data_IF_880131868743
#
_entry.id   IF_880131868743
#
_cell.length_a   1.000
_cell.length_b   1.000
_cell.length_c   1.000
_cell.angle_alpha   90.00
_cell.angle_beta   90.00
_cell.angle_gamma   90.00
#
_symmetry.space_group_name_H-M   'P 1'
#
loop_
_entity.id
_entity.type
_entity.pdbx_description
1 polymer ?
#
# COMPACT_ATOMS: atom_id res chain seq x y z
N UNK A 1 15.73 -57.18 -40.06
CA UNK A 1 15.64 -57.66 -41.23
C UNK A 1 14.46 -57.04 -41.63
N UNK A 2 14.23 -56.72 -43.24
CA UNK A 2 14.47 -55.63 -43.70
C UNK A 2 13.33 -54.16 -43.87
N UNK A 3 13.62 -52.78 -44.29
CA UNK A 3 13.42 -51.77 -45.50
C UNK A 3 12.99 -52.08 -46.16
N UNK A 4 11.90 -51.39 -47.02
CA UNK A 4 12.65 -50.15 -47.80
C UNK A 4 11.24 -48.91 -47.86
N UNK A 5 11.88 -47.23 -47.75
CA UNK A 5 12.46 -46.65 -49.23
C UNK A 5 11.36 -45.97 -49.82
N UNK A 6 11.22 -44.81 -50.07
CA UNK A 6 11.98 -44.19 -50.66
C UNK A 6 11.43 -42.49 -50.95
N UNK A 7 11.69 -41.20 -50.73
CA UNK A 7 12.36 -40.28 -51.65
C UNK A 7 13.04 -39.48 -51.09
N UNK A 8 14.03 -38.30 -51.33
CA UNK A 8 14.87 -37.99 -52.31
C UNK A 8 14.72 -37.06 -52.72
N UNK A 9 15.49 -35.78 -52.54
CA UNK A 9 16.94 -35.74 -52.93
C UNK A 9 17.73 -34.51 -52.72
N UNK A 10 18.83 -34.44 -52.79
CA UNK A 10 20.05 -33.65 -53.29
C UNK A 10 20.21 -32.45 -52.91
N UNK A 11 21.54 -31.78 -51.37
CA UNK A 11 22.92 -32.48 -52.39
C UNK A 11 23.37 -30.98 -52.33
N UNK A 12 24.69 -30.82 -52.22
CA UNK A 12 25.78 -31.61 -52.06
C UNK A 12 27.01 -30.11 -51.54
N UNK A 13 27.70 -30.42 -50.30
CA UNK A 13 29.25 -30.75 -50.40
C UNK A 13 30.10 -29.60 -50.81
N UNK A 14 31.22 -29.10 -50.09
CA UNK A 14 32.86 -29.74 -49.65
C UNK A 14 33.43 -28.89 -49.23
N UNK A 15 34.06 -28.65 -48.22
CA UNK A 15 35.20 -29.44 -48.16
C UNK A 15 36.01 -29.18 -46.63
N UNK A 16 36.76 -30.30 -46.07
CA UNK A 16 37.83 -29.93 -44.50
C UNK A 16 39.14 -30.63 -45.63
N UNK A 17 40.48 -30.03 -45.86
CA UNK A 17 41.17 -30.64 -45.71
C UNK A 17 42.66 -30.27 -44.37
N UNK A 18 43.24 -31.03 -43.66
CA UNK A 18 44.15 -31.01 -42.41
C UNK A 18 45.78 -30.71 -43.49
N UNK A 19 46.36 -29.56 -42.94
CA UNK A 19 47.88 -30.28 -42.33
C UNK A 19 48.73 -29.34 -41.97
N UNK A 20 49.31 -29.73 -40.29
CA UNK A 20 50.28 -29.73 -40.31
C UNK A 20 51.26 -28.84 -39.81
N UNK A 21 52.03 -28.30 -38.35
CA UNK A 21 52.32 -27.43 -37.83
C UNK A 21 53.86 -26.87 -38.40
N UNK A 22 54.35 -25.64 -38.02
CA UNK A 22 55.46 -24.90 -37.52
C UNK A 22 55.43 -23.19 -36.69
N UNK A 23 56.38 -23.68 -36.12
CA UNK A 23 56.18 -22.75 -34.47
C UNK A 23 57.18 -21.10 -35.56
N UNK A 24 56.38 -20.53 -34.31
CA UNK A 24 57.16 -18.96 -34.12
C UNK A 24 56.92 -18.17 -34.71
N UNK A 25 56.21 -16.97 -34.75
CA UNK A 25 56.52 -15.37 -34.22
C UNK A 25 55.39 -14.90 -32.84
N UNK A 26 56.27 -14.76 -32.37
CA UNK A 26 55.89 -13.60 -31.00
C UNK A 26 56.35 -12.03 -31.55
N UNK A 27 54.33 -11.77 -31.43
CA UNK A 27 53.94 -10.19 -31.69
C UNK A 27 53.04 -10.18 -30.38
N UNK A 28 52.84 -10.34 -29.26
CA UNK A 28 51.43 -9.20 -28.71
C UNK A 28 51.56 -8.04 -29.20
N UNK A 29 50.44 -7.77 -29.62
CA UNK A 29 50.18 -6.30 -29.79
C UNK A 29 50.28 -5.66 -28.60
N UNK A 30 50.67 -5.07 -28.20
CA UNK A 30 50.45 -3.73 -26.58
C UNK A 30 49.68 -2.72 -27.78
N UNK A 31 48.27 -2.86 -26.71
CA UNK A 31 47.63 -1.86 -27.40
C UNK A 31 48.27 -0.28 -27.04
N UNK A 32 48.23 0.19 -28.09
CA UNK A 32 48.56 1.33 -28.53
C UNK A 32 47.61 2.75 -27.86
N UNK A 33 48.34 3.47 -26.88
CA UNK A 33 47.99 4.54 -26.31
C UNK A 33 46.51 5.20 -26.75
N UNK A 34 46.26 5.52 -28.24
CA UNK A 34 45.45 5.96 -28.86
C UNK A 34 44.06 4.89 -28.68
N UNK A 35 44.10 3.72 -28.86
CA UNK A 35 43.00 2.79 -28.74
C UNK A 35 41.90 2.98 -27.07
N UNK A 36 43.47 2.64 -26.42
CA UNK A 36 42.76 3.08 -24.89
C UNK A 36 42.29 4.31 -24.44
N UNK A 37 42.83 5.24 -24.78
CA UNK A 37 41.81 6.82 -24.84
C UNK A 37 40.88 6.89 -25.71
N UNK A 38 41.07 6.41 -26.65
CA UNK A 38 39.18 6.18 -27.08
C UNK A 38 38.25 5.60 -26.32
N UNK A 39 38.33 4.29 -25.98
CA UNK A 39 37.53 3.60 -25.30
C UNK A 39 36.99 3.93 -24.05
N UNK A 40 38.50 4.73 -23.10
CA UNK A 40 38.15 5.58 -22.01
C UNK A 40 36.69 6.57 -22.47
N UNK A 41 37.46 7.84 -23.36
CA UNK A 41 36.26 8.83 -23.92
C UNK A 41 35.05 8.42 -24.11
N UNK A 42 34.61 7.13 -24.90
CA UNK A 42 33.71 6.45 -25.36
C UNK A 42 32.34 5.83 -23.71
N UNK A 43 33.64 5.66 -22.49
CA UNK A 43 33.00 5.27 -21.48
C UNK A 43 32.17 5.81 -20.58
N UNK A 44 33.24 7.23 -20.62
CA UNK A 44 32.86 8.72 -19.98
C UNK A 44 31.67 9.54 -21.01
N UNK A 45 31.39 9.11 -22.11
CA UNK A 45 30.37 9.45 -22.67
C UNK A 45 28.75 8.45 -22.66
N UNK A 46 29.48 7.04 -22.53
CA UNK A 46 28.02 6.25 -22.43
C UNK A 46 27.27 6.80 -21.09
N UNK A 47 28.41 6.56 -19.52
CA UNK A 47 28.07 7.19 -18.53
C UNK A 47 27.26 8.60 -18.52
N UNK A 48 27.55 9.57 -19.04
CA UNK A 48 26.85 11.03 -19.19
C UNK A 48 25.40 10.80 -19.37
N UNK A 49 25.22 10.08 -20.46
CA UNK A 49 24.18 10.23 -21.31
C UNK A 49 23.17 8.64 -21.31
N UNK A 50 23.40 8.21 -20.23
CA UNK A 50 22.47 7.34 -19.62
C UNK A 50 21.63 7.46 -19.23
N UNK A 51 20.30 7.04 -19.85
CA UNK A 51 19.26 7.58 -19.81
C UNK A 51 18.52 7.48 -18.40
N UNK A 52 18.98 6.46 -17.10
CA UNK A 52 18.75 6.36 -15.57
C UNK A 52 19.52 7.06 -15.11
N UNK A 53 18.91 8.11 -14.35
CA UNK A 53 19.23 8.88 -13.11
C UNK A 53 20.74 8.10 -12.37
N UNK A 54 22.33 8.34 -12.63
CA UNK A 54 23.13 7.95 -12.22
C UNK A 54 24.07 9.21 -11.08
N UNK A 55 24.45 8.90 -10.33
CA UNK A 55 25.52 9.78 -9.70
C UNK A 55 26.50 8.60 -8.98
N UNK A 56 27.75 9.07 -9.16
CA UNK A 56 28.51 8.24 -8.38
C UNK A 56 29.87 9.29 -7.02
N UNK A 57 29.65 8.70 -5.86
CA UNK A 57 30.39 9.09 -5.27
C UNK A 57 31.85 8.30 -4.97
N UNK A 58 32.57 9.45 -4.58
CA UNK A 58 34.51 8.45 -4.75
C UNK A 58 34.55 8.06 -2.78
N UNK A 59 35.32 7.32 -2.27
CA UNK A 59 35.77 7.03 -1.14
C UNK A 59 35.72 8.06 -0.51
N UNK A 60 35.94 9.37 -0.56
CA UNK A 60 35.94 10.63 0.36
C UNK A 60 34.71 10.96 0.28
N UNK A 61 33.41 11.02 -0.39
CA UNK A 61 31.70 11.34 -0.28
C UNK A 61 31.88 12.16 -1.06
N UNK A 62 32.98 12.62 -1.87
CA UNK A 62 32.31 13.90 -3.45
C UNK A 62 31.88 13.19 -4.96
N UNK A 63 31.10 13.50 -5.15
CA UNK A 63 30.19 13.60 -6.13
C UNK A 63 31.27 13.56 -7.37
N UNK A 64 31.45 12.71 -7.92
CA UNK A 64 33.01 12.42 -9.33
C UNK A 64 31.95 12.16 -10.61
N UNK A 65 30.91 11.64 -10.34
CA UNK A 65 29.78 11.41 -11.50
C UNK A 65 28.67 12.22 -10.93
N UNK A 66 27.95 12.85 -12.40
CA UNK A 66 26.59 13.63 -11.93
C UNK A 66 25.79 13.16 -13.61
N UNK A 67 25.03 12.32 -13.86
CA UNK A 67 24.80 12.10 -15.83
C UNK A 67 23.75 13.11 -15.76
N UNK A 68 23.35 13.38 -17.19
CA UNK A 68 22.52 14.16 -17.73
C UNK A 68 20.67 13.51 -16.73
N UNK A 69 20.61 12.50 -17.04
CA UNK A 69 19.58 11.82 -16.50
C UNK A 69 18.91 12.92 -15.14
N UNK A 70 20.21 12.66 -13.88
CA UNK A 70 20.14 13.15 -12.84
C UNK A 70 19.60 14.64 -12.94
N UNK A 71 20.44 15.60 -13.38
CA UNK A 71 20.25 16.72 -13.94
C UNK A 71 18.80 16.96 -14.61
N UNK A 72 18.50 15.89 -15.45
CA UNK A 72 16.94 16.61 -15.57
C UNK A 72 15.93 15.79 -14.48
N UNK A 73 15.83 15.01 -13.78
CA UNK A 73 15.25 14.06 -12.61
C UNK A 73 14.81 15.71 -11.48
N UNK A 74 16.16 16.41 -11.10
CA UNK A 74 16.10 16.94 -9.88
C UNK A 74 16.39 18.33 -9.94
N UNK A 75 16.76 18.89 -10.95
CA UNK A 75 16.75 19.88 -12.01
C UNK A 75 18.70 20.95 -11.64
N UNK A 76 19.01 19.99 -10.75
CA UNK A 76 20.62 20.48 -10.37
C UNK A 76 21.63 20.22 -11.46
N UNK A 77 22.10 21.08 -11.77
CA UNK A 77 23.32 21.20 -13.17
C UNK A 77 24.98 20.47 -12.06
N UNK A 78 25.29 19.62 -13.52
CA UNK A 78 25.98 18.65 -12.73
C UNK A 78 27.41 19.64 -12.16
N UNK A 79 27.54 21.11 -12.48
CA UNK A 79 28.66 21.66 -11.82
C UNK A 79 28.76 22.04 -10.52
N UNK A 80 27.10 22.26 -10.49
CA UNK A 80 26.78 22.69 -8.61
C UNK A 80 27.57 21.37 -7.56
N UNK A 81 27.40 20.35 -8.07
CA UNK A 81 27.74 18.99 -6.91
C UNK A 81 28.63 18.29 -7.72
N UNK A 82 29.46 18.27 -8.67
CA UNK A 82 30.47 17.44 -8.76
C UNK A 82 32.05 18.54 -8.02
N UNK A 83 32.54 16.93 -7.10
CA UNK A 83 33.78 17.66 -6.50
C UNK A 83 33.50 17.92 -4.97
N UNK A 84 32.05 17.89 -4.40
CA UNK A 84 31.30 18.16 -3.32
C UNK A 84 30.52 17.10 -2.77
N UNK A 85 30.06 17.33 -1.31
CA UNK A 85 29.65 16.13 -0.44
C UNK A 85 28.22 16.50 -0.55
N UNK A 86 27.09 17.58 -1.23
CA UNK A 86 26.16 18.36 -0.81
C UNK A 86 24.83 17.90 -1.88
N UNK A 87 25.12 16.68 -2.62
CA UNK A 87 23.97 15.78 -3.49
C UNK A 87 22.80 15.54 -2.64
N UNK A 88 23.33 15.69 -1.35
CA UNK A 88 21.70 15.28 -0.84
C UNK A 88 20.70 16.34 -1.05
N UNK A 89 21.16 17.72 -1.29
CA UNK A 89 20.25 18.91 -1.87
C UNK A 89 19.57 19.07 -3.18
N UNK A 90 19.87 17.97 -3.72
CA UNK A 90 18.67 17.99 -5.17
C UNK A 90 17.78 16.83 -4.74
N UNK A 91 18.09 16.13 -3.87
CA UNK A 91 16.89 15.17 -3.37
C UNK A 91 15.72 15.55 -1.93
N UNK A 92 16.22 16.24 -1.56
CA UNK A 92 16.06 16.50 -0.31
C UNK A 92 15.97 17.99 0.38
N UNK A 93 14.68 18.16 1.27
CA UNK A 93 14.88 19.90 1.73
C UNK A 93 16.33 19.32 3.13
N UNK A 94 16.52 18.87 3.88
CA UNK A 94 17.37 18.87 4.67
C UNK A 94 18.63 18.07 4.45
N UNK A 95 19.61 18.32 5.26
CA UNK A 95 20.73 17.73 5.22
C UNK A 95 20.48 16.03 5.67
N UNK A 96 20.54 14.99 4.86
CA UNK A 96 20.57 13.83 5.52
C UNK A 96 22.00 12.80 4.40
N UNK A 97 22.30 12.04 4.55
CA UNK A 97 22.67 10.70 4.03
C UNK A 97 21.93 10.10 3.10
N UNK A 98 22.40 10.39 1.45
CA UNK A 98 21.85 9.56 0.75
C UNK A 98 22.21 8.03 0.83
N UNK A 99 22.15 7.03 -0.34
CA UNK A 99 22.04 5.45 -0.13
C UNK A 99 23.37 5.51 -0.05
N UNK A 100 23.80 5.94 -1.06
CA UNK A 100 25.53 5.54 -1.03
C UNK A 100 25.76 5.97 -0.43
N UNK A 101 25.68 6.85 0.56
CA UNK A 101 26.65 7.52 1.54
C UNK A 101 26.51 6.38 2.63
N UNK A 102 25.06 5.88 2.75
CA UNK A 102 25.31 4.88 3.78
C UNK A 102 25.91 3.65 3.61
N UNK A 103 26.36 3.42 1.93
CA UNK A 103 27.18 2.22 1.79
C UNK A 103 28.48 2.34 2.22
N UNK A 104 29.09 3.95 1.52
CA UNK A 104 30.67 4.47 1.55
C UNK A 104 30.60 3.97 3.44
N UNK A 105 29.66 4.58 4.27
CA UNK A 105 29.80 4.57 5.48
C UNK A 105 29.96 3.22 6.73
N UNK A 106 29.21 1.87 5.69
CA UNK A 106 29.27 0.41 6.20
C UNK A 106 27.72 0.76 7.43
N UNK A 107 26.77 1.62 7.15
CA UNK A 107 25.75 1.84 7.76
C UNK A 107 24.28 1.33 7.70
N UNK A 108 24.51 0.12 7.23
CA UNK A 108 22.96 -0.32 7.27
C UNK A 108 21.71 0.15 7.93
N UNK A 109 22.15 -0.10 9.22
CA UNK A 109 21.27 -0.37 10.46
C UNK A 109 20.50 1.10 10.43
N UNK A 110 21.14 2.43 9.61
CA UNK A 110 20.61 3.48 9.58
C UNK A 110 19.52 3.95 8.19
N UNK A 111 19.12 2.58 7.52
CA UNK A 111 17.88 2.72 6.86
C UNK A 111 16.67 2.64 7.39
N UNK A 112 16.66 1.80 8.65
CA UNK A 112 15.15 1.98 8.81
C UNK A 112 14.28 3.51 9.28
N UNK A 113 15.41 4.49 9.47
CA UNK A 113 15.33 5.72 10.07
C UNK A 113 14.56 6.30 9.04
N UNK A 114 16.07 6.08 7.80
CA UNK A 114 15.57 6.99 6.77
C UNK A 114 14.73 6.63 5.25
N UNK A 115 14.72 5.61 5.17
CA UNK A 115 13.58 5.02 3.71
C UNK A 115 12.68 4.25 4.14
N UNK A 116 11.42 4.09 3.68
CA UNK A 116 10.39 3.87 3.74
C UNK A 116 10.00 2.25 3.53
N UNK A 117 10.65 1.75 2.52
CA UNK A 117 10.73 0.65 1.85
C UNK A 117 12.74 0.21 1.90
N UNK A 118 13.03 -1.10 2.24
CA UNK A 118 14.22 -1.31 2.19
C UNK A 118 14.37 -2.69 2.09
N UNK A 119 15.18 -3.30 1.08
CA UNK A 119 15.21 -5.00 1.25
C UNK A 119 16.72 -5.21 2.71
N UNK A 120 16.06 -6.51 3.40
CA UNK A 120 17.26 -6.88 4.43
C UNK A 120 18.14 -6.89 4.16
N UNK A 121 19.58 -6.48 4.53
CA UNK A 121 20.99 -6.82 3.95
C UNK A 121 21.18 -8.27 3.48
N UNK A 122 21.07 -8.89 2.74
CA UNK A 122 20.83 -10.40 2.50
C UNK A 122 22.32 -10.11 1.28
N UNK A 123 23.22 -10.78 2.13
CA UNK A 123 24.70 -10.76 1.67
C UNK A 123 25.45 -9.43 0.51
N UNK A 124 25.94 -8.71 1.64
CA UNK A 124 26.46 -7.37 1.84
C UNK A 124 27.40 -7.45 0.22
N UNK A 125 27.43 -8.04 -0.68
CA UNK A 125 28.83 -8.00 -1.90
C UNK A 125 27.68 -7.13 -2.69
N UNK A 126 26.18 -7.47 -2.86
CA UNK A 126 25.73 -6.78 -3.99
C UNK A 126 25.27 -5.45 -3.65
N UNK A 127 25.41 -4.63 -2.84
CA UNK A 127 25.09 -2.74 -2.50
C UNK A 127 23.24 -3.04 -1.58
N UNK A 128 22.71 -2.30 -1.58
CA UNK A 128 21.91 -1.55 -0.74
C UNK A 128 20.63 -1.25 -1.67
N UNK A 129 19.11 -1.57 -1.39
CA UNK A 129 18.24 -1.02 -2.41
C UNK A 129 17.20 -0.09 -1.41
N UNK A 130 16.49 0.69 -1.41
CA UNK A 130 16.02 1.56 -0.79
C UNK A 130 14.71 2.52 -1.46
N UNK A 131 13.36 2.48 -0.91
CA UNK A 131 12.26 2.84 -1.90
C UNK A 131 12.05 4.17 -0.69
N UNK A 132 11.75 5.80 -0.97
CA UNK A 132 11.36 6.37 -0.35
C UNK A 132 10.98 7.81 -1.10
N UNK A 133 10.23 8.58 -0.77
CA UNK A 133 9.59 10.14 -1.11
C UNK A 133 11.08 11.06 -1.10
N UNK A 134 11.16 11.56 -2.50
CA UNK A 134 11.77 12.82 -2.58
C UNK A 134 10.88 13.71 -2.88
N UNK A 135 11.74 14.44 -2.82
CA UNK A 135 11.43 16.51 -2.94
C UNK A 135 11.62 17.06 -4.18
N UNK A 136 12.61 16.52 -4.10
CA UNK A 136 13.03 17.39 -5.56
C UNK A 136 13.40 19.22 -5.50
N UNK A 137 13.99 19.75 -4.81
CA UNK A 137 13.55 21.12 -3.93
C UNK A 137 13.75 21.96 -5.28
N UNK A 138 14.85 22.10 -6.07
CA UNK A 138 15.08 22.62 -7.28
C UNK A 138 13.69 22.87 -8.19
N UNK A 139 13.39 21.78 -8.43
CA UNK A 139 11.95 21.45 -9.31
C UNK A 139 10.68 21.68 -8.79
N UNK A 140 11.09 21.68 -7.79
CA UNK A 140 9.30 21.10 -6.75
C UNK A 140 8.57 20.78 -6.73
N UNK A 141 8.83 19.28 -7.09
CA UNK A 141 8.00 17.90 -7.44
C UNK A 141 8.65 16.94 -6.28
N UNK A 142 7.64 16.63 -5.93
CA UNK A 142 7.48 15.46 -5.10
C UNK A 142 7.54 13.92 -6.24
N UNK A 143 8.48 12.85 -5.67
CA UNK A 143 8.94 11.77 -6.35
C UNK A 143 8.80 10.55 -5.71
N UNK A 144 8.09 9.19 -6.09
CA UNK A 144 8.65 8.40 -5.40
C UNK A 144 9.58 7.65 -5.89
N UNK A 145 10.83 7.76 -4.97
CA UNK A 145 11.97 6.81 -6.31
C UNK A 145 12.60 5.63 -5.39
N UNK A 146 12.63 4.19 -6.48
CA UNK A 146 13.35 3.43 -5.81
C UNK A 146 14.78 3.63 -6.71
N UNK A 147 15.83 3.37 -5.13
CA UNK A 147 17.17 3.67 -5.11
C UNK A 147 17.97 2.18 -5.21
N UNK A 148 19.14 2.30 -6.03
CA UNK A 148 19.85 1.28 -6.28
C UNK A 148 21.12 1.88 -5.68
N UNK A 149 21.97 1.27 -4.65
CA UNK A 149 23.61 1.91 -4.62
C UNK A 149 24.48 0.61 -4.11
N UNK A 150 25.59 0.55 -5.46
CA UNK A 150 26.76 -0.37 -5.17
C UNK A 150 27.88 0.04 -4.95
N UNK A 151 28.88 -1.03 -4.49
CA UNK A 151 29.86 -0.50 -3.95
C UNK A 151 30.85 -0.81 -5.60
N UNK A 152 32.03 -0.37 -6.10
CA UNK A 152 33.20 -0.32 -7.06
C UNK A 152 33.97 -0.37 -6.47
N UNK A 153 34.62 -1.84 -6.34
CA UNK A 153 36.24 -2.35 -6.11
C UNK A 153 37.07 -2.10 -7.27
N UNK A 154 38.48 -1.95 -6.64
CA UNK A 154 39.49 -1.91 -7.77
C UNK A 154 39.58 -3.30 -8.09
N UNK A 155 40.34 -3.72 -8.40
CA UNK A 155 41.29 -5.70 -9.10
C UNK A 155 42.17 -6.05 -7.97
N UNK A 156 42.41 -5.80 -6.38
CA UNK A 156 42.83 -5.60 -5.12
C UNK A 156 41.88 -5.74 -3.86
N UNK A 157 40.34 -5.34 -4.48
CA UNK A 157 39.48 -5.43 -4.14
C UNK A 157 39.28 -3.92 -2.90
N UNK A 158 39.72 -3.22 -3.18
CA UNK A 158 39.97 -1.69 -2.33
C UNK A 158 38.75 -1.13 -3.01
N UNK A 159 37.83 -0.36 -2.08
CA UNK A 159 36.62 0.44 -2.59
C UNK A 159 37.27 1.86 -2.99
N UNK A 160 37.21 1.89 -3.97
CA UNK A 160 37.35 2.89 -5.38
C UNK A 160 35.95 3.90 -5.20
N UNK A 161 35.03 3.46 -5.31
CA UNK A 161 33.75 4.52 -5.09
C UNK A 161 32.44 3.48 -5.30
N UNK A 162 31.07 4.52 -4.78
CA UNK A 162 29.86 3.89 -5.19
C UNK A 162 29.06 4.58 -5.95
N UNK A 163 28.56 3.64 -6.49
CA UNK A 163 27.34 4.01 -7.84
C UNK A 163 26.03 4.24 -7.17
N UNK A 164 25.25 5.03 -7.22
CA UNK A 164 23.97 4.95 -7.30
C UNK A 164 23.11 5.24 -8.68
N UNK A 165 21.78 4.46 -8.19
CA UNK A 165 21.13 4.85 -9.49
C UNK A 165 19.28 4.96 -8.92
N UNK A 166 18.32 5.68 -9.80
CA UNK A 166 17.03 6.18 -9.36
C UNK A 166 16.17 5.44 -10.28
N UNK A 167 15.15 5.40 -9.90
CA UNK A 167 13.91 4.96 -10.92
C UNK A 167 12.86 5.83 -9.78
N UNK A 168 12.33 6.56 -11.16
CA UNK A 168 10.66 6.96 -10.70
C UNK A 168 9.93 6.31 -10.64
N UNK A 169 8.93 5.78 -9.86
CA UNK A 169 8.24 4.80 -9.52
C UNK A 169 6.85 5.96 -9.18
N UNK A 170 6.78 6.83 -8.72
CA UNK A 170 5.62 8.08 -8.50
C UNK A 170 4.21 7.53 -9.27
N UNK A 171 4.10 7.05 -10.08
CA UNK A 171 2.34 6.50 -10.74
C UNK A 171 2.26 5.17 -10.55
N UNK A 172 3.05 4.22 -10.03
CA UNK A 172 2.86 2.82 -9.58
C UNK A 172 2.95 3.13 -8.12
N UNK A 173 3.19 4.12 -7.33
CA UNK A 173 2.73 4.13 -6.16
C UNK A 173 1.55 4.99 -5.44
N UNK A 174 1.21 5.90 -6.32
CA UNK A 174 0.12 6.65 -6.37
C UNK A 174 -1.07 5.95 -6.60
N UNK A 175 -0.74 4.96 -7.80
CA UNK A 175 -2.15 4.02 -8.46
C UNK A 175 -2.02 2.79 -7.34
N UNK A 176 -1.43 2.40 -6.83
CA UNK A 176 -1.08 1.38 -5.61
C UNK A 176 -2.11 1.86 -4.21
N UNK A 177 -1.46 3.20 -3.85
CA UNK A 177 -2.46 3.81 -2.71
C UNK A 177 -3.64 4.42 -2.71
N UNK A 178 -3.96 4.52 -4.38
CA UNK A 178 -5.39 4.89 -4.99
C UNK A 178 -6.13 3.37 -4.60
N UNK A 179 -5.53 2.25 -4.78
CA UNK A 179 -5.88 1.16 -4.99
C UNK A 179 -5.94 0.69 -3.52
N UNK A 180 -5.55 1.14 -2.45
CA UNK A 180 -5.71 0.86 -0.97
C UNK A 180 -6.53 1.62 -0.37
N UNK A 181 -6.62 2.92 -0.81
CA UNK A 181 -7.71 3.77 -0.49
C UNK A 181 -9.42 3.24 -1.37
N UNK A 182 -9.09 1.96 -2.08
CA UNK A 182 -10.11 1.50 -2.60
C UNK A 182 -10.89 0.15 -2.24
N UNK A 183 -9.74 0.12 -1.13
CA UNK A 183 -9.66 -1.22 -0.16
C UNK A 183 -10.27 -0.88 1.19
N UNK A 184 -10.58 0.47 1.42
CA UNK A 184 -10.88 0.65 2.84
C UNK A 184 -12.11 1.23 3.03
N UNK A 185 -12.95 1.95 1.60
CA UNK A 185 -14.37 2.46 1.68
C UNK A 185 -15.50 1.60 1.19
N UNK A 186 -16.50 1.84 1.07
CA UNK A 186 -17.35 1.05 0.21
C UNK A 186 -17.86 2.11 -0.66
N UNK A 187 -17.48 1.63 -1.94
CA UNK A 187 -17.69 2.54 -2.75
C UNK A 187 -18.80 2.96 -3.45
N UNK A 188 -20.60 2.86 -2.56
CA UNK A 188 -21.62 3.26 -3.03
C UNK A 188 -21.94 4.42 -1.84
N UNK A 189 -21.41 4.34 -0.51
CA UNK A 189 -21.88 4.89 0.47
C UNK A 189 -20.46 6.10 0.90
N UNK A 190 -19.43 5.57 0.97
CA UNK A 190 -18.62 6.45 0.96
C UNK A 190 -18.05 6.06 2.50
N UNK A 191 -18.66 5.24 2.94
CA UNK A 191 -18.35 4.67 4.86
C UNK A 191 -17.14 3.73 4.56
N UNK A 192 -16.62 3.49 5.16
CA UNK A 192 -16.03 2.31 5.76
C UNK A 192 -16.44 1.00 5.70
N UNK A 193 -15.48 -0.04 4.49
CA UNK A 193 -16.20 -1.23 4.19
C UNK A 193 -15.83 -2.22 5.35
N UNK A 194 -16.36 -3.34 5.03
CA UNK A 194 -16.39 -4.91 6.09
C UNK A 194 -14.90 -5.31 6.71
N UNK A 195 -14.49 -4.97 5.52
CA UNK A 195 -12.83 -5.22 5.72
C UNK A 195 -12.03 -4.20 7.00
N UNK A 196 -12.19 -2.70 6.62
CA UNK A 196 -12.07 -1.90 7.57
C UNK A 196 -12.48 -1.72 9.04
N UNK A 197 -13.86 -2.30 8.99
CA UNK A 197 -14.41 -2.25 10.13
C UNK A 197 -14.01 -3.56 10.88
N UNK A 198 -13.16 -5.18 10.29
CA UNK A 198 -13.11 -5.68 10.65
C UNK A 198 -11.67 -5.52 11.42
N UNK A 199 -10.81 -4.76 10.58
CA UNK A 199 -9.54 -4.47 11.27
C UNK A 199 -9.31 -3.18 12.22
N UNK A 200 -10.47 -2.61 12.37
CA UNK A 200 -10.52 -1.37 13.12
C UNK A 200 -10.92 -2.10 14.50
N UNK A 201 -11.93 -2.86 14.77
CA UNK A 201 -12.42 -4.10 15.56
C UNK A 201 -11.74 -4.63 16.26
N UNK A 202 -10.38 -5.53 15.82
CA UNK A 202 -9.42 -6.36 16.60
C UNK A 202 -8.44 -4.99 17.23
N UNK A 203 -8.31 -4.00 16.01
CA UNK A 203 -7.29 -3.18 16.80
C UNK A 203 -7.64 -2.21 17.82
N UNK A 204 -8.98 -1.95 18.42
CA UNK A 204 -9.78 -1.55 19.16
C UNK A 204 -9.89 -1.86 20.29
N UNK A 205 -10.14 -3.71 20.04
CA UNK A 205 -10.90 -4.76 21.11
C UNK A 205 -9.18 -5.03 21.86
N UNK A 206 -8.00 -5.09 21.29
CA UNK A 206 -6.96 -4.95 22.10
C UNK A 206 -6.49 -3.66 22.79
N UNK A 207 -6.64 -2.51 22.14
CA UNK A 207 -6.87 -1.40 22.60
C UNK A 207 -7.48 -1.30 24.58
N UNK A 208 -8.41 -1.30 24.02
CA UNK A 208 -10.07 -1.03 25.15
C UNK A 208 -9.17 -2.78 26.38
N UNK A 209 -9.03 -3.87 25.85
CA UNK A 209 -8.30 -4.61 26.86
C UNK A 209 -7.71 -4.24 27.60
N UNK A 210 -6.51 -3.31 26.87
CA UNK A 210 -5.48 -2.67 28.27
C UNK A 210 -5.34 -1.69 28.82
N UNK A 211 -6.36 -1.12 28.16
CA UNK A 211 -6.86 0.44 29.25
C UNK A 211 -8.10 -0.28 30.39
N UNK A 212 -8.60 -1.30 30.43
CA UNK A 212 -9.88 -2.14 31.09
C UNK A 212 -11.15 -1.39 30.71
N UNK A 213 -11.32 -0.82 29.53
CA UNK A 213 -12.33 0.11 29.21
C UNK A 213 -13.45 -1.03 28.57
N UNK A 214 -14.92 -0.27 28.38
CA UNK A 214 -15.79 -1.15 27.68
C UNK A 214 -15.58 -0.48 26.38
N UNK A 215 -16.48 -1.33 24.96
CA UNK A 215 -16.56 -1.11 23.74
C UNK A 215 -17.70 -1.76 23.56
N UNK A 216 -18.39 -1.21 22.91
CA UNK A 216 -20.00 -1.13 21.89
C UNK A 216 -19.66 -1.27 20.60
N UNK A 217 -20.78 -2.12 19.84
CA UNK A 217 -21.21 -2.26 17.90
C UNK A 217 -22.68 -2.54 18.23
N UNK A 218 -22.79 -1.41 16.84
CA UNK A 218 -24.33 -2.23 16.83
C UNK A 218 -23.96 -2.39 14.88
N UNK A 219 -25.21 -3.21 15.57
CA UNK A 219 -25.21 -3.66 13.72
C UNK A 219 -27.10 -3.53 13.15
N UNK A 220 -26.54 -2.62 12.09
CA UNK A 220 -27.80 -1.73 11.34
C UNK A 220 -28.26 -2.89 10.55
N UNK A 221 -30.24 -2.66 10.13
CA UNK A 221 -29.80 -2.95 9.26
C UNK A 221 -31.40 -2.22 8.49
N UNK A 222 -31.64 -1.92 7.21
CA UNK A 222 -32.53 -1.10 6.83
C UNK A 222 -33.59 -2.38 6.80
N UNK A 223 -35.17 -1.93 7.25
CA UNK A 223 -36.27 -2.50 6.97
C UNK A 223 -37.05 -3.06 5.96
N UNK A 224 -37.00 -4.05 5.54
CA UNK A 224 -37.75 -4.85 4.34
C UNK A 224 -37.12 -3.70 2.74
N UNK A 225 -35.28 -3.58 2.98
CA UNK A 225 -34.82 -3.23 1.90
C UNK A 225 -34.93 -3.81 0.65
N UNK A 226 -35.26 -5.26 0.73
CA UNK A 226 -35.48 -6.12 -0.60
C UNK A 226 -36.79 -5.47 -1.17
N UNK A 227 -37.99 -5.41 -0.70
CA UNK A 227 -39.41 -4.79 -0.67
C UNK A 227 -38.90 -3.81 -1.32
N UNK A 228 -38.33 -2.43 -0.59
CA UNK A 228 -38.23 -1.40 -1.23
C UNK A 228 -37.30 -1.37 -2.89
N UNK A 229 -36.41 -2.53 -2.74
CA UNK A 229 -35.97 -2.16 -4.09
C UNK A 229 -36.68 -2.84 -5.35
N UNK A 230 -37.52 -3.72 -4.89
CA UNK A 230 -38.89 -4.28 -5.86
C UNK A 230 -39.84 -3.27 -6.13
N UNK A 231 -40.02 -2.64 -5.65
CA UNK A 231 -40.94 -1.21 -5.48
C UNK A 231 -40.84 -0.35 -6.04
N UNK A 232 -39.27 0.17 -6.01
CA UNK A 232 -38.63 1.63 -6.36
C UNK A 232 -37.72 1.61 -7.22
N UNK A 233 -37.50 0.58 -7.53
CA UNK A 233 -36.02 -0.49 -8.61
C UNK A 233 -34.68 0.25 -7.77
N UNK A 234 -33.62 -0.56 -7.92
CA UNK A 234 -31.58 -0.50 -7.86
C UNK A 234 -31.26 0.80 -7.55
N UNK A 235 -31.51 1.76 -8.50
CA UNK A 235 -31.56 3.27 -8.20
C UNK A 235 -31.92 4.01 -7.35
N UNK A 236 -33.08 3.72 -6.84
CA UNK A 236 -33.63 4.47 -5.80
C UNK A 236 -33.09 3.57 -4.13
N UNK A 237 -32.80 2.20 -4.34
CA UNK A 237 -32.63 1.48 -2.70
C UNK A 237 -30.95 2.12 -2.97
N UNK A 238 -30.38 2.40 -4.01
CA UNK A 238 -28.54 3.03 -3.70
C UNK A 238 -28.83 4.58 -3.42
N UNK A 239 -29.78 5.18 -3.84
CA UNK A 239 -29.98 6.48 -3.12
C UNK A 239 -30.55 6.79 -1.35
N UNK A 240 -31.76 5.48 -1.27
CA UNK A 240 -31.77 4.89 0.46
C UNK A 240 -30.57 4.63 0.88
N UNK A 241 -29.71 3.87 0.56
CA UNK A 241 -28.32 3.42 1.31
C UNK A 241 -26.84 4.51 1.26
N UNK A 242 -27.01 5.51 0.41
CA UNK A 242 -26.57 6.88 0.48
C UNK A 242 -26.85 7.59 1.78
N UNK A 243 -28.59 7.66 1.68
CA UNK A 243 -29.01 8.52 2.64
C UNK A 243 -28.84 8.03 4.17
N UNK A 244 -29.26 6.98 4.16
CA UNK A 244 -28.48 6.02 6.09
C UNK A 244 -27.36 5.91 5.90
N UNK A 245 -26.53 5.81 5.22
CA UNK A 245 -24.89 6.64 5.24
C UNK A 245 -24.75 7.73 5.60
N UNK A 246 -25.06 8.64 4.85
CA UNK A 246 -25.02 9.41 5.53
C UNK A 246 -25.54 9.90 7.14
N UNK A 247 -26.44 9.78 7.63
CA UNK A 247 -26.84 9.66 8.69
C UNK A 247 -26.02 9.10 9.87
N UNK A 248 -25.79 7.79 9.40
CA UNK A 248 -24.76 6.76 10.16
C UNK A 248 -23.58 7.70 10.31
N UNK A 249 -23.02 8.22 9.71
CA UNK A 249 -21.89 9.42 9.50
C UNK A 249 -21.50 10.86 9.85
N UNK A 250 -23.10 11.17 9.70
CA UNK A 250 -23.23 11.99 10.82
C UNK A 250 -23.66 12.22 12.14
N UNK A 251 -24.26 10.99 12.45
CA UNK A 251 -24.13 10.62 14.28
C UNK A 251 -23.50 10.02 14.73
N UNK A 252 -22.37 9.87 14.16
CA UNK A 252 -21.06 9.14 15.01
C UNK A 252 -19.89 10.28 15.22
N UNK A 253 -20.34 10.93 15.91
CA UNK A 253 -19.33 12.42 16.19
C UNK A 253 -18.12 12.12 16.90
N UNK A 254 -17.30 10.98 17.11
CA UNK A 254 -16.30 10.94 17.80
C UNK A 254 -15.12 10.47 17.13
N UNK A 255 -14.40 11.02 17.01
CA UNK A 255 -12.69 10.20 15.68
C UNK A 255 -12.55 8.87 16.40
N UNK A 256 -13.05 8.34 17.34
CA UNK A 256 -12.33 6.56 17.73
C UNK A 256 -13.55 6.24 17.05
N UNK A 257 -14.38 6.72 16.72
CA UNK A 257 -15.87 5.80 16.20
C UNK A 257 -15.74 5.61 15.14
N UNK A 258 -16.19 4.63 14.13
CA UNK A 258 -16.26 3.99 13.16
C UNK A 258 -17.93 3.20 12.46
N UNK A 259 -18.21 4.25 11.47
CA UNK A 259 -19.72 3.62 10.97
C UNK A 259 -18.92 2.67 9.62
N UNK A 260 -18.92 1.78 9.40
CA UNK A 260 -19.10 1.00 8.43
C UNK A 260 -20.33 0.24 7.39
N UNK A 261 -19.95 0.38 6.46
CA UNK A 261 -21.39 -0.66 5.46
C UNK A 261 -20.82 -2.34 5.43
N UNK A 262 -21.66 -3.05 6.40
CA UNK A 262 -21.10 -4.39 6.74
C UNK A 262 -21.61 -5.38 5.31
N UNK A 263 -22.03 -5.13 4.96
CA UNK A 263 -22.91 -6.04 3.41
C UNK A 263 -24.59 -5.40 2.97
N UNK A 264 -24.51 -5.50 1.88
CA UNK A 264 -26.08 -5.25 0.91
C UNK A 264 -26.45 -3.80 2.14
N UNK A 265 -27.48 -4.41 2.87
CA UNK A 265 -28.09 -3.44 3.35
C UNK A 265 -27.80 -2.92 4.83
N UNK A 266 -26.80 -3.67 5.19
CA UNK A 266 -26.43 -3.71 6.44
C UNK A 266 -25.43 -3.14 7.01
N UNK A 267 -24.86 -2.12 8.03
CA UNK A 267 -24.46 -1.20 8.31
C UNK A 267 -23.94 -1.95 9.81
N UNK A 268 -22.44 -1.18 10.17
CA UNK A 268 -22.02 -1.26 11.48
C UNK A 268 -21.31 -0.30 11.89
N UNK A 269 -21.56 0.04 13.38
CA UNK A 269 -20.27 1.06 14.08
C UNK A 269 -19.84 0.52 15.32
N UNK A 270 -18.49 1.45 15.00
CA UNK A 270 -17.31 0.92 16.44
C UNK A 270 -17.44 1.93 17.32
N UNK A 271 -17.63 1.42 18.36
CA UNK A 271 -17.75 2.80 19.64
C UNK A 271 -16.63 2.14 20.80
N UNK A 272 -15.48 2.68 20.56
CA UNK A 272 -14.09 2.67 21.36
C UNK A 272 -14.56 2.73 22.74
N UNK A 273 -14.33 2.41 23.85
CA UNK A 273 -14.23 3.43 25.41
C UNK A 273 -15.59 4.01 25.35
N UNK A 274 -17.03 2.80 25.18
CA UNK A 274 -18.15 3.48 25.71
C UNK A 274 -19.16 2.16 25.63
N UNK A 275 -19.75 1.99 26.86
CA UNK A 275 -20.56 1.28 27.68
C UNK A 275 -22.04 1.15 26.70
N UNK A 276 -22.54 0.40 26.99
CA UNK A 276 -23.83 -0.44 26.56
C UNK A 276 -24.86 1.15 26.17
N UNK A 277 -24.98 1.79 27.69
CA UNK A 277 -26.16 3.25 27.68
C UNK A 277 -25.35 4.07 26.68
N UNK A 278 -24.33 4.46 26.43
CA UNK A 278 -23.67 5.12 25.55
C UNK A 278 -23.76 4.86 24.14
N UNK A 279 -23.86 3.52 23.62
CA UNK A 279 -24.21 2.82 22.60
C UNK A 279 -25.54 3.06 21.98
N UNK A 280 -26.83 2.98 23.34
CA UNK A 280 -28.15 3.35 22.90
C UNK A 280 -28.36 4.55 22.46
N UNK A 281 -27.36 5.19 23.32
CA UNK A 281 -28.09 7.14 22.99
C UNK A 281 -27.33 7.26 21.73
N UNK A 282 -26.39 6.68 21.08
CA UNK A 282 -26.03 6.77 19.61
C UNK A 282 -27.16 5.98 19.22
N UNK A 283 -27.69 4.78 18.99
CA UNK A 283 -28.53 4.51 18.70
C UNK A 283 -30.16 4.68 18.57
N UNK A 284 -30.75 5.39 19.57
CA UNK A 284 -31.89 6.18 19.65
C UNK A 284 -31.22 7.58 18.35
N UNK A 285 -30.05 7.94 18.49
CA UNK A 285 -30.42 9.32 17.81
C UNK A 285 -29.89 9.13 16.06
N UNK A 286 -29.58 7.54 15.63
CA UNK A 286 -29.93 7.43 14.39
C UNK A 286 -30.67 6.83 14.36
N UNK A 287 -31.73 6.46 14.92
CA UNK A 287 -33.00 5.91 14.43
C UNK A 287 -34.07 7.25 14.40
N UNK A 288 -33.85 8.31 15.07
CA UNK A 288 -34.54 9.45 14.93
C UNK A 288 -34.38 10.72 14.17
N UNK A 289 -32.85 10.43 13.75
CA UNK A 289 -32.52 11.23 12.36
C UNK A 289 -32.92 10.80 10.88
N UNK A 290 -32.96 9.00 11.16
CA UNK A 290 -33.84 8.28 10.01
C UNK A 290 -35.40 8.49 9.73
N UNK A 291 -35.87 8.72 10.82
CA UNK A 291 -37.38 8.90 10.80
C UNK A 291 -37.56 10.46 10.30
N UNK A 292 -36.39 11.82 11.02
CA UNK A 292 -36.73 12.79 10.08
C UNK A 292 -36.17 13.08 8.55
N UNK A 293 -35.64 12.02 8.02
CA UNK A 293 -35.08 12.10 6.59
C UNK A 293 -36.69 11.73 5.99
N UNK A 294 -37.48 11.11 6.80
CA UNK A 294 -38.98 10.67 6.00
C UNK A 294 -38.97 10.17 4.32
N UNK A 295 -38.36 8.73 4.42
CA UNK A 295 -37.93 8.73 3.12
C UNK A 295 -39.36 7.55 2.52
N UNK A 296 -39.74 8.02 1.77
CA UNK A 296 -41.52 6.45 2.01
C UNK A 296 -40.81 5.33 1.76
N UNK A 297 -41.52 4.84 2.05
CA UNK A 297 -41.24 3.00 2.11
C UNK A 297 -43.01 2.58 2.13
N UNK A 298 -43.90 2.91 1.03
CA UNK A 298 -45.50 2.31 0.72
C UNK A 298 -45.75 1.13 0.53
N UNK A 299 -44.60 0.22 0.32
CA UNK A 299 -44.38 -1.24 0.62
C UNK A 299 -44.20 -2.24 1.42
N UNK A 300 -43.52 -1.57 2.79
CA UNK A 300 -43.15 -1.73 3.87
C UNK A 300 -44.33 -2.11 4.90
N UNK A 301 -44.07 -3.38 5.19
CA UNK A 301 -45.21 -3.66 6.52
C UNK A 301 -45.08 -3.57 8.21
N UNK A 302 -43.85 -2.40 7.96
CA UNK A 302 -43.81 -2.21 9.77
C UNK A 302 -44.46 -0.65 9.88
N UNK A 303 -43.75 0.43 8.63
CA UNK A 303 -44.18 1.76 8.57
C UNK A 303 -44.31 1.95 6.88
N UNK A 304 -44.62 3.38 6.76
CA UNK A 304 -44.87 4.06 5.33
C UNK A 304 -43.73 4.76 5.08
N UNK A 305 -42.51 4.73 5.82
CA UNK A 305 -41.28 5.01 5.72
C UNK A 305 -40.40 3.97 5.79
N UNK A 306 -39.07 4.42 5.49
CA UNK A 306 -37.60 3.48 5.77
C UNK A 306 -37.27 3.79 7.17
N UNK A 307 -37.42 2.49 7.84
CA UNK A 307 -36.90 2.04 9.37
C UNK A 307 -35.86 1.41 9.38
N UNK A 308 -35.22 1.14 10.38
CA UNK A 308 -34.29 0.76 10.84
C UNK A 308 -34.19 -0.46 12.21
N UNK A 309 -33.97 -1.55 11.89
CA UNK A 309 -33.54 -2.71 13.39
C UNK A 309 -32.32 -2.62 13.86
N UNK A 310 -31.41 -1.94 14.76
CA UNK A 310 -30.79 -2.13 15.28
C UNK A 310 -30.72 -3.07 16.38
N UNK A 311 -29.26 -4.12 16.43
CA UNK A 311 -28.63 -4.93 17.42
C UNK A 311 -27.55 -3.62 17.93
N UNK A 312 -27.45 -3.64 19.39
CA UNK A 312 -26.57 -3.28 19.92
C UNK A 312 -25.68 -4.18 21.34
N UNK A 313 -24.17 -4.33 21.56
CA UNK A 313 -24.00 -5.00 22.61
C UNK A 313 -22.79 -4.04 22.68
N UNK A 314 -22.31 -4.28 23.96
CA UNK A 314 -21.17 -3.83 24.43
C UNK A 314 -20.80 -4.33 25.44
N UNK A 315 -19.05 -5.09 25.96
CA UNK A 315 -18.77 -6.06 26.61
C UNK A 315 -17.19 -4.84 26.88
N UNK A 316 -16.74 -5.04 28.08
CA UNK A 316 -15.18 -4.89 28.48
C UNK A 316 -14.13 -5.93 27.85
N UNK A 317 -13.32 -5.78 27.12
CA UNK A 317 -12.66 -6.60 26.59
C UNK A 317 -11.82 -7.44 28.02
N UNK A 318 -12.03 -8.74 27.62
CA UNK A 318 -11.08 -10.03 28.31
C UNK A 318 -10.18 -11.18 27.53
N UNK A 319 -9.42 -12.13 28.35
CA UNK A 319 -8.70 -12.46 27.31
C UNK A 319 -9.31 -13.98 27.40
N UNK A 320 -10.27 -14.44 28.31
CA UNK A 320 -11.98 -15.07 27.53
C UNK A 320 -12.76 -14.64 26.65
N UNK A 321 -12.45 -13.56 26.01
CA UNK A 321 -13.83 -13.32 24.95
C UNK A 321 -12.67 -12.58 24.13
N UNK A 322 -13.22 -12.57 22.51
CA UNK A 322 -12.69 -12.24 21.43
C UNK A 322 -13.55 -11.21 20.82
N UNK A 323 -12.99 -10.38 19.99
CA UNK A 323 -14.01 -9.09 19.20
C UNK A 323 -15.15 -9.89 18.76
N UNK A 324 -15.04 -11.35 18.27
CA UNK A 324 -16.35 -11.53 17.46
C UNK A 324 -17.04 -11.81 18.18
N UNK A 325 -16.98 -12.19 19.31
CA UNK A 325 -18.10 -12.44 20.44
C UNK A 325 -19.34 -11.69 20.68
N UNK A 326 -18.33 -10.42 20.94
CA UNK A 326 -18.94 -9.04 20.73
C UNK A 326 -20.20 -8.96 19.61
N UNK A 327 -19.38 -8.83 18.36
CA UNK A 327 -20.17 -8.68 16.93
C UNK A 327 -21.66 -9.95 16.58
N UNK A 328 -21.16 -10.89 17.60
CA UNK A 328 -21.51 -12.16 17.31
C UNK A 328 -23.27 -11.68 18.19
N UNK A 329 -22.88 -11.26 19.93
CA UNK A 329 -23.97 -10.24 20.73
C UNK A 329 -25.09 -9.51 19.78
N UNK A 330 -24.06 -8.79 19.51
CA UNK A 330 -24.60 -7.44 18.69
C UNK A 330 -26.04 -8.12 17.33
N UNK A 331 -25.32 -8.81 16.55
CA UNK A 331 -26.32 -9.68 15.48
C UNK A 331 -27.43 -10.54 16.36
N UNK A 332 -27.16 -10.94 17.21
CA UNK A 332 -28.29 -12.25 18.12
C UNK A 332 -29.38 -10.74 17.87
N UNK A 333 -28.91 -9.98 18.93
CA UNK A 333 -29.62 -8.39 19.42
C UNK A 333 -30.38 -8.07 17.81
N UNK A 334 -29.82 -7.67 16.78
CA UNK A 334 -30.20 -7.39 15.84
C UNK A 334 -31.37 -8.61 15.01
N UNK A 335 -30.98 -9.60 15.42
CA UNK A 335 -32.25 -10.84 14.80
C UNK A 335 -33.36 -10.97 15.90
N UNK A 336 -33.05 -10.59 17.19
CA UNK A 336 -34.46 -10.02 17.94
C UNK A 336 -35.26 -9.02 17.43
N UNK A 337 -34.45 -8.22 17.13
CA UNK A 337 -35.49 -6.65 16.65
C UNK A 337 -36.00 -6.90 15.27
N UNK A 338 -35.06 -7.58 14.41
CA UNK A 338 -36.13 -7.95 13.67
C UNK A 338 -37.62 -8.96 13.46
N UNK A 339 -37.19 -10.04 14.45
CA UNK A 339 -38.06 -10.90 14.72
C UNK A 339 -39.59 -10.24 15.97
N UNK A 340 -38.88 -9.30 16.25
CA UNK A 340 -39.98 -8.61 17.09
C UNK A 340 -40.78 -7.15 16.80
N UNK A 341 -40.60 -7.09 15.62
CA UNK A 341 -41.64 -6.34 15.03
C UNK A 341 -40.32 -4.75 14.26
N UNK A 342 -39.56 -5.42 14.33
CA UNK A 342 -38.61 -4.17 13.47
C UNK A 342 -38.71 -2.69 13.76
N UNK A 343 -38.50 -1.50 13.29
CA UNK A 343 -37.96 -0.50 13.96
C UNK A 343 -38.06 -0.37 14.89
N UNK A 344 -36.27 -0.36 15.91
CA UNK A 344 -36.62 -0.52 17.32
C UNK A 344 -34.75 -0.73 17.27
N UNK A 345 -34.52 -0.43 18.59
CA UNK A 345 -32.72 -1.13 19.05
C UNK A 345 -33.28 -2.18 20.11
N UNK A 346 -32.93 -3.47 19.89
CA UNK A 346 -32.59 -4.29 20.94
C UNK A 346 -30.94 -4.18 21.30
N UNK A 347 -30.96 -4.27 22.65
CA UNK A 347 -29.45 -4.94 23.12
C UNK A 347 -29.38 -6.10 24.21
N UNK A 348 -28.22 -6.41 24.36
CA UNK A 348 -27.40 -7.39 24.83
C UNK A 348 -26.36 -6.82 25.39
N UNK A 349 -25.86 -7.29 26.86
CA UNK A 349 -24.71 -7.02 27.89
C UNK A 349 -24.30 -8.56 28.00
N UNK A 350 -24.77 -9.61 27.09
CA UNK A 350 -24.42 -11.23 27.69
C UNK A 350 -24.09 -11.87 26.75
N UNK A 351 -23.26 -12.51 26.82
CA UNK A 351 -23.09 -13.72 26.21
C UNK A 351 -24.24 -14.88 25.89
N UNK A 352 -24.78 -14.89 26.75
CA UNK A 352 -25.65 -15.87 27.43
C UNK A 352 -27.09 -16.07 26.86
N UNK A 353 -27.70 -15.21 26.19
CA UNK A 353 -28.67 -15.35 25.90
C UNK A 353 -28.45 -15.96 24.38
N UNK A 354 -27.62 -16.38 23.76
CA UNK A 354 -27.38 -17.04 22.36
C UNK A 354 -27.95 -18.32 22.62
N UNK A 355 -28.18 -18.82 23.79
CA UNK A 355 -28.60 -20.59 23.26
C UNK A 355 -29.83 -20.86 23.23
N UNK A 356 -31.06 -19.87 23.23
CA UNK A 356 -32.21 -20.02 23.15
C UNK A 356 -32.99 -19.38 22.12
N UNK A 357 -32.65 -19.17 20.80
CA UNK A 357 -33.60 -18.95 19.82
C UNK A 357 -33.76 -19.94 19.06
#
# INVERSE_FOLDING_TARGET
>A
MPLPCMIGIKGAARTATEAAGHERHTGGAVPTSRNTESAHVFAVRLMQHLVVPTFVLNAERRVIIWNKACERLTGVPAHEVIGTSEHWRAFYDQERHCLADLVLLDRPDSMDELYVTHAEPGDSTQGLRAENWCVMPQVKKRLYLAVDAGPIFDEDGTLLAVVETLRDQTEQKLAQMALQSLAVKDGLTGLANRRSFDEKLEAEWLHNQREGTSMAVLLVDVDHFKLYNDTYGHQKGDACLKSVAAVLDQQVFRPSDLAARYGGEEFAVIMPNTALEGALHVADRIMEAIRELNLPHGASLTAERVTLSIGAAAFTPSDERRAEDLVAAADAALYRAKHQGRNRVVCTDRLAELVEA
#
